data_IF_195979334533
#
_entry.id   IF_195979334533
#
_cell.length_a   1.000
_cell.length_b   1.000
_cell.length_c   1.000
_cell.angle_alpha   90.00
_cell.angle_beta   90.00
_cell.angle_gamma   90.00
#
_symmetry.space_group_name_H-M   'P 1'
#
loop_
_entity.id
_entity.type
_entity.pdbx_description
1 polymer ?
#
# COMPACT_ATOMS: atom_id res chain seq x y z
N UNK A 1 13.32 10.74 -27.83
CA UNK A 1 13.86 9.97 -26.19
C UNK A 1 13.48 8.78 -26.18
N UNK A 2 13.72 7.66 -25.14
CA UNK A 2 13.17 6.14 -25.10
C UNK A 2 12.66 6.83 -23.33
N UNK A 3 12.25 6.20 -23.14
CA UNK A 3 11.71 6.27 -21.86
C UNK A 3 12.18 6.33 -20.38
N UNK A 4 13.23 6.12 -20.56
CA UNK A 4 14.76 5.70 -19.22
C UNK A 4 14.99 7.03 -19.58
N UNK A 5 15.75 7.38 -20.65
CA UNK A 5 16.01 8.85 -20.52
C UNK A 5 15.25 9.79 -20.10
N UNK A 6 14.13 9.67 -20.34
CA UNK A 6 12.81 10.73 -20.23
C UNK A 6 12.49 10.63 -18.89
N UNK A 7 12.43 9.36 -18.02
CA UNK A 7 12.89 9.28 -16.80
C UNK A 7 13.67 10.28 -15.90
N UNK A 8 14.86 9.58 -16.62
CA UNK A 8 15.91 10.35 -15.74
C UNK A 8 16.30 11.70 -15.72
N UNK A 9 15.79 11.99 -17.05
CA UNK A 9 15.85 14.39 -17.15
C UNK A 9 14.64 14.29 -16.65
N UNK A 10 13.27 13.48 -16.47
CA UNK A 10 12.01 14.35 -15.56
C UNK A 10 12.62 14.70 -14.06
N UNK A 11 13.58 14.11 -13.48
CA UNK A 11 14.14 14.10 -12.40
C UNK A 11 14.75 15.75 -11.83
N UNK A 12 15.19 16.37 -13.33
CA UNK A 12 15.92 17.62 -13.31
C UNK A 12 15.70 18.72 -14.03
N UNK A 13 15.34 18.11 -15.16
CA UNK A 13 15.10 19.10 -16.32
C UNK A 13 13.30 19.63 -16.87
N UNK A 14 13.26 20.51 -16.30
CA UNK A 14 12.03 21.05 -16.92
C UNK A 14 11.92 21.36 -18.40
N UNK A 15 13.22 21.77 -18.95
CA UNK A 15 12.77 21.88 -20.27
C UNK A 15 12.66 20.80 -21.07
N UNK A 16 12.65 19.49 -20.89
CA UNK A 16 12.65 18.34 -21.48
C UNK A 16 11.34 17.81 -21.22
N UNK A 17 11.05 18.26 -19.91
CA UNK A 17 9.50 17.48 -19.55
C UNK A 17 9.21 18.36 -20.15
N UNK A 18 8.62 19.67 -20.73
CA UNK A 18 8.28 20.71 -21.41
C UNK A 18 7.81 20.48 -22.64
N UNK A 19 8.92 19.60 -23.70
CA UNK A 19 8.78 18.71 -24.90
C UNK A 19 7.83 18.22 -24.96
N UNK A 20 7.60 17.53 -23.94
CA UNK A 20 6.25 16.21 -23.62
C UNK A 20 4.98 16.81 -23.75
N UNK A 21 4.66 17.61 -23.72
CA UNK A 21 3.41 18.60 -24.45
C UNK A 21 2.78 18.14 -25.69
N UNK A 22 3.89 17.98 -26.65
CA UNK A 22 3.57 16.80 -28.12
C UNK A 22 3.31 15.54 -28.06
N UNK A 23 3.79 14.62 -27.17
CA UNK A 23 3.59 13.62 -27.15
C UNK A 23 1.98 12.83 -26.51
N UNK A 24 1.85 11.51 -27.39
CA UNK A 24 0.11 11.22 -27.45
C UNK A 24 0.14 11.17 -25.70
N UNK A 25 -1.48 11.11 -25.00
CA UNK A 25 -1.34 10.99 -24.01
C UNK A 25 -1.36 9.56 -23.05
N UNK A 26 -1.50 8.53 -24.32
CA UNK A 26 -0.66 7.40 -23.32
C UNK A 26 0.52 7.08 -23.06
N UNK A 27 1.27 7.39 -23.66
CA UNK A 27 2.78 7.65 -23.45
C UNK A 27 2.87 7.91 -21.96
N UNK A 28 2.08 9.21 -21.46
CA UNK A 28 2.21 9.50 -20.03
C UNK A 28 1.93 8.79 -19.51
N UNK A 29 0.45 7.94 -19.41
CA UNK A 29 -0.21 7.09 -18.83
C UNK A 29 0.25 5.85 -18.56
N UNK A 30 1.02 5.49 -19.78
CA UNK A 30 1.95 4.46 -19.26
C UNK A 30 2.98 4.77 -18.39
N UNK A 31 3.31 6.20 -18.37
CA UNK A 31 4.48 6.75 -17.43
C UNK A 31 4.03 6.73 -15.95
N UNK A 32 3.01 7.25 -15.77
CA UNK A 32 2.50 7.73 -14.08
C UNK A 32 2.30 5.62 -13.83
N UNK A 33 1.76 4.61 -14.65
CA UNK A 33 1.84 3.24 -14.55
C UNK A 33 3.37 3.26 -13.77
N UNK A 34 4.68 2.84 -14.45
CA UNK A 34 5.53 2.74 -14.70
C UNK A 34 6.17 3.51 -12.92
N UNK A 35 5.71 4.79 -12.97
CA UNK A 35 6.00 5.69 -11.17
C UNK A 35 5.44 4.95 -10.20
N UNK A 36 4.29 4.51 -10.38
CA UNK A 36 3.10 3.98 -9.72
C UNK A 36 3.94 2.23 -8.74
N UNK A 37 4.22 1.65 -10.30
CA UNK A 37 4.96 0.12 -9.50
C UNK A 37 6.40 0.92 -8.86
N UNK A 38 7.12 1.70 -9.73
CA UNK A 38 8.39 2.22 -8.42
C UNK A 38 8.64 2.48 -7.50
N UNK A 39 7.51 3.20 -7.04
CA UNK A 39 6.57 3.97 -5.60
C UNK A 39 6.22 2.87 -4.92
N UNK A 40 5.70 1.79 -5.27
CA UNK A 40 4.80 0.75 -4.59
C UNK A 40 5.98 -0.64 -4.12
N UNK A 41 7.09 -0.34 -5.03
CA UNK A 41 8.09 -1.46 -4.62
C UNK A 41 8.25 -1.44 -2.99
N UNK A 42 8.50 -0.59 -1.95
CA UNK A 42 9.57 -0.76 -1.11
C UNK A 42 8.25 -0.68 0.23
N UNK A 43 7.34 -0.39 0.26
CA UNK A 43 5.74 -0.65 0.73
C UNK A 43 5.52 -2.15 -0.12
N UNK A 44 5.30 -2.66 -0.95
CA UNK A 44 4.96 -4.17 -1.05
C UNK A 44 6.00 -4.86 -0.45
N UNK A 45 7.62 -4.78 -0.45
CA UNK A 45 8.40 -5.63 -0.16
C UNK A 45 8.24 -5.36 1.69
N UNK A 46 8.45 -4.63 2.26
CA UNK A 46 7.94 -4.69 3.63
C UNK A 46 6.71 -4.72 4.15
N UNK A 47 5.52 -4.84 3.69
CA UNK A 47 4.41 -5.16 3.92
C UNK A 47 4.53 -7.21 3.27
N UNK A 48 4.90 -7.43 2.98
CA UNK A 48 4.56 -8.88 2.50
C UNK A 48 5.93 -9.52 3.27
N UNK A 49 6.87 -9.04 3.47
CA UNK A 49 7.89 -9.50 4.53
C UNK A 49 7.11 -9.29 5.89
N UNK A 50 6.81 -8.35 6.26
CA UNK A 50 5.78 -8.38 7.94
C UNK A 50 4.50 -9.63 7.77
N UNK A 51 4.21 -9.31 6.50
CA UNK A 51 3.02 -10.31 6.82
C UNK A 51 3.50 -12.38 6.80
N UNK A 52 4.30 -12.16 5.95
CA UNK A 52 5.11 -13.69 5.75
C UNK A 52 5.89 -13.72 7.87
N UNK A 53 6.66 -12.84 8.12
CA UNK A 53 6.94 -13.14 9.35
C UNK A 53 5.79 -12.75 10.27
N UNK A 54 4.80 -12.40 10.16
CA UNK A 54 3.61 -13.31 11.12
C UNK A 54 2.86 -14.18 11.02
N UNK A 55 2.48 -14.50 9.54
CA UNK A 55 2.11 -16.06 9.12
C UNK A 55 3.03 -17.02 9.97
N UNK A 56 4.33 -16.96 10.11
CA UNK A 56 5.29 -17.64 10.44
C UNK A 56 5.23 -17.81 12.00
N UNK A 57 5.25 -16.41 12.75
CA UNK A 57 5.43 -16.61 14.40
C UNK A 57 4.06 -17.35 14.35
N UNK A 58 2.87 -16.79 14.17
CA UNK A 58 1.85 -17.61 14.37
C UNK A 58 1.75 -19.08 14.31
N UNK A 59 2.40 -19.42 13.21
CA UNK A 59 2.97 -21.06 13.11
C UNK A 59 3.28 -21.41 13.99
N UNK A 60 4.55 -20.71 14.22
CA UNK A 60 5.33 -21.11 15.52
C UNK A 60 5.09 -21.21 16.96
N UNK A 61 3.83 -20.51 17.44
CA UNK A 61 2.65 -20.04 18.26
C UNK A 61 1.80 -21.40 18.24
N UNK A 62 1.06 -21.76 17.19
CA UNK A 62 0.58 -23.09 17.34
C UNK A 62 1.10 -24.51 17.63
N UNK A 63 2.56 -24.41 16.35
CA UNK A 63 3.34 -25.77 16.85
C UNK A 63 3.83 -25.96 18.48
N UNK A 64 4.11 -24.90 18.90
CA UNK A 64 5.09 -25.16 19.88
C UNK A 64 4.24 -24.53 21.71
N UNK A 65 3.35 -23.67 21.76
CA UNK A 65 2.54 -23.41 22.63
C UNK A 65 1.27 -23.40 22.94
N UNK A 66 0.94 -23.88 21.90
CA UNK A 66 -0.48 -24.75 21.77
C UNK A 66 -0.96 -25.70 21.59
N UNK A 67 -1.66 -26.69 22.46
CA UNK A 67 -2.30 -28.13 22.65
C UNK A 67 -2.72 -28.24 21.28
N UNK A 68 -2.90 -29.42 20.86
CA UNK A 68 -3.66 -30.50 19.54
C UNK A 68 -4.96 -29.81 19.63
N UNK A 69 -5.74 -29.50 18.63
CA UNK A 69 -7.12 -29.48 18.71
C UNK A 69 -7.63 -29.38 17.36
N UNK A 70 -9.01 -29.65 17.56
CA UNK A 70 -9.69 -29.79 16.51
C UNK A 70 -11.00 -28.41 16.79
N UNK A 71 -11.59 -28.02 15.71
CA UNK A 71 -12.76 -27.51 15.28
C UNK A 71 -13.71 -28.18 14.33
N UNK A 72 -15.02 -28.51 15.12
CA UNK A 72 -15.65 -29.57 14.97
C UNK A 72 -17.29 -28.93 15.47
N UNK A 73 -18.38 -29.13 14.39
CA UNK A 73 -19.85 -28.21 15.17
C UNK A 73 -19.81 -27.02 15.13
N UNK A 74 -18.78 -26.09 14.88
CA UNK A 74 -18.71 -24.84 15.27
C UNK A 74 -18.21 -24.53 16.92
N UNK A 75 -17.11 -25.32 17.47
CA UNK A 75 -16.83 -25.19 18.63
C UNK A 75 -15.57 -25.91 18.61
N UNK A 76 -14.29 -25.36 19.07
CA UNK A 76 -12.92 -25.68 19.81
C UNK A 76 -13.40 -26.99 20.54
N UNK A 77 -12.54 -28.07 19.91
CA UNK A 77 -12.33 -29.07 20.97
C UNK A 77 -10.84 -29.12 21.00
N UNK A 78 -10.53 -29.58 22.51
CA UNK A 78 -9.34 -29.76 23.40
C UNK A 78 -8.91 -30.19 24.33
N UNK A 79 -7.98 -30.91 25.22
CA UNK A 79 -8.13 -31.26 26.11
C UNK A 79 -8.03 -30.27 26.96
N UNK A 80 -7.24 -28.98 26.78
CA UNK A 80 -6.93 -27.77 27.51
C UNK A 80 -8.33 -27.69 28.13
N UNK A 81 -8.69 -26.89 29.26
CA UNK A 81 -9.27 -26.32 30.59
C UNK A 81 -8.84 -24.90 30.76
N UNK A 82 -8.14 -24.36 29.73
CA UNK A 82 -7.83 -23.06 30.61
C UNK A 82 -7.21 -22.12 29.69
N UNK A 83 -7.76 -21.20 29.36
CA UNK A 83 -7.19 -19.73 28.33
C UNK A 83 -5.47 -19.74 28.36
N UNK A 84 -5.00 -19.34 27.30
CA UNK A 84 -2.99 -19.42 27.24
C UNK A 84 -3.26 -17.97 26.27
N UNK A 85 -2.41 -17.40 26.60
CA UNK A 85 -1.71 -16.21 25.98
C UNK A 85 -0.04 -16.93 25.26
N UNK A 86 0.19 -16.74 24.46
CA UNK A 86 1.54 -16.20 24.03
C UNK A 86 2.17 -15.16 23.35
N UNK A 87 2.98 -14.41 22.15
CA UNK A 87 3.34 -13.26 21.70
C UNK A 87 4.35 -13.59 20.17
N UNK A 88 3.85 -13.30 19.40
CA UNK A 88 4.69 -13.66 18.32
C UNK A 88 4.84 -12.22 17.22
N UNK A 89 5.75 -12.04 16.79
CA UNK A 89 5.95 -10.35 15.99
C UNK A 89 5.01 -9.34 16.04
N UNK A 90 5.03 -8.97 17.76
CA UNK A 90 4.12 -8.01 18.10
C UNK A 90 2.77 -8.24 18.16
N UNK A 91 2.27 -9.77 17.46
CA UNK A 91 0.76 -9.73 18.11
C UNK A 91 0.45 -10.67 19.28
N UNK A 92 -0.52 -10.28 19.82
CA UNK A 92 -0.77 -11.46 21.26
C UNK A 92 -1.62 -12.30 20.59
N UNK A 93 -1.69 -13.42 20.74
CA UNK A 93 -2.22 -15.04 20.26
C UNK A 93 -2.74 -15.73 22.04
N UNK A 94 -3.93 -15.63 21.98
CA UNK A 94 -4.88 -16.01 22.67
C UNK A 94 -5.25 -16.90 22.20
N UNK A 95 -5.16 -18.23 22.95
CA UNK A 95 -5.97 -19.65 22.75
C UNK A 95 -6.96 -19.72 24.12
N UNK A 96 -8.51 -19.75 23.62
CA UNK A 96 -9.33 -20.13 24.62
C UNK A 96 -10.25 -20.80 24.69
N UNK A 97 -10.45 -22.66 25.16
CA UNK A 97 -11.58 -23.26 24.75
C UNK A 97 -12.99 -23.22 25.64
N UNK A 98 -12.71 -21.78 27.14
CA UNK A 98 -13.31 -21.85 27.89
C UNK A 98 -13.85 -20.57 28.16
N UNK A 99 -14.09 -20.25 27.56
CA UNK A 99 -14.83 -18.58 27.25
C UNK A 99 -14.72 -17.58 28.00
N UNK A 100 -13.15 -17.57 28.19
CA UNK A 100 -13.03 -16.07 29.06
C UNK A 100 -12.45 -15.16 28.59
N UNK A 101 -12.63 -15.56 27.02
CA UNK A 101 -12.17 -14.17 26.20
C UNK A 101 -13.31 -13.86 25.46
N UNK A 102 -13.63 -13.18 25.09
CA UNK A 102 -14.87 -12.52 24.25
C UNK A 102 -14.11 -11.70 22.68
N UNK A 103 -14.48 -11.07 22.09
CA UNK A 103 -13.69 -10.24 20.96
C UNK A 103 -13.56 -8.79 21.57
N UNK A 104 -14.44 -8.39 22.70
CA UNK A 104 -13.77 -7.32 23.28
C UNK A 104 -12.72 -7.52 23.87
N UNK A 105 -12.16 -8.32 24.53
CA UNK A 105 -11.26 -8.84 25.01
C UNK A 105 -9.62 -8.51 24.50
N UNK A 106 -10.17 -9.61 23.20
CA UNK A 106 -8.92 -9.49 22.18
C UNK A 106 -8.89 -8.01 21.15
N UNK A 107 -9.69 -7.15 20.97
CA UNK A 107 -9.72 -5.78 20.26
C UNK A 107 -9.00 -4.99 21.29
N UNK A 108 -9.33 -4.92 23.22
CA UNK A 108 -8.58 -4.16 23.48
C UNK A 108 -6.76 -4.39 23.92
N UNK A 109 -6.77 -5.40 23.08
CA UNK A 109 -5.11 -6.06 22.77
C UNK A 109 -4.47 -5.05 21.59
N UNK A 110 -4.81 -4.50 21.11
CA UNK A 110 -4.71 -3.85 19.73
C UNK A 110 -4.22 -4.81 18.38
N UNK A 111 -3.56 -5.54 18.57
CA UNK A 111 -2.90 -6.70 17.55
C UNK A 111 -2.64 -7.74 18.21
N UNK A 112 -3.66 -8.55 18.18
CA UNK A 112 -4.11 -9.88 18.52
C UNK A 112 -4.67 -10.91 17.94
N UNK A 113 -4.69 -12.32 18.15
CA UNK A 113 -5.14 -12.60 17.49
C UNK A 113 -6.08 -14.19 18.58
N UNK A 114 -7.36 -14.17 18.42
CA UNK A 114 -8.27 -15.22 19.44
C UNK A 114 -8.13 -16.39 18.84
N UNK A 115 -8.05 -17.53 19.39
CA UNK A 115 -8.69 -18.78 19.05
C UNK A 115 -9.49 -19.34 20.06
N UNK A 116 -10.79 -18.63 19.86
CA UNK A 116 -11.63 -19.11 20.98
C UNK A 116 -12.66 -19.80 21.09
N UNK A 117 -13.54 -20.12 21.68
CA UNK A 117 -14.47 -21.57 22.07
C UNK A 117 -15.49 -21.65 20.81
N UNK A 118 -15.66 -20.59 20.00
CA UNK A 118 -16.70 -20.98 19.16
C UNK A 118 -16.26 -19.88 17.62
N UNK A 119 -15.16 -19.01 17.54
CA UNK A 119 -14.89 -17.80 16.57
C UNK A 119 -13.25 -17.91 16.18
N UNK A 120 -12.96 -17.44 15.25
CA UNK A 120 -11.89 -17.06 15.57
C UNK A 120 -11.71 -15.08 15.23
N UNK A 121 -10.90 -14.80 15.91
CA UNK A 121 -10.73 -13.35 16.22
C UNK A 121 -9.52 -12.55 15.94
N UNK A 122 -9.40 -11.60 15.07
CA UNK A 122 -8.25 -10.70 14.35
C UNK A 122 -8.95 -9.61 14.65
N UNK A 123 -7.78 -9.08 16.13
CA UNK A 123 -7.98 -6.98 16.24
C UNK A 123 -6.36 -6.95 15.78
N UNK A 124 -6.67 -5.93 14.72
CA UNK A 124 -5.69 -4.88 13.92
C UNK A 124 -5.65 -3.80 14.37
N UNK A 125 -5.13 -3.07 15.22
CA UNK A 125 -4.77 -1.38 15.31
C UNK A 125 -6.34 -1.04 16.12
N UNK A 126 -6.46 -2.43 17.32
CA UNK A 126 -7.68 -1.69 18.09
C UNK A 126 -9.44 -2.23 16.96
N UNK A 127 -9.15 -2.74 15.83
CA UNK A 127 -10.43 -3.26 15.33
C UNK A 127 -10.33 -4.58 15.07
N UNK A 128 -11.15 -5.25 15.82
CA UNK A 128 -11.43 -6.70 15.50
C UNK A 128 -12.13 -7.31 14.64
N UNK A 129 -11.86 -8.36 13.61
CA UNK A 129 -12.83 -8.75 12.81
C UNK A 129 -12.95 -10.68 13.36
N UNK A 130 -14.22 -10.68 13.39
CA UNK A 130 -14.31 -12.19 13.81
C UNK A 130 -14.74 -13.42 12.48
N UNK A 131 -14.85 -14.46 12.79
CA UNK A 131 -15.14 -15.49 11.73
C UNK A 131 -15.23 -16.65 12.87
N UNK A 132 -17.00 -17.09 12.83
CA UNK A 132 -17.43 -18.15 13.40
C UNK A 132 -17.13 -19.44 13.01
N UNK A 133 -16.83 -20.25 13.72
CA UNK A 133 -16.74 -21.62 13.18
C UNK A 133 -17.48 -22.20 12.25
N UNK A 134 -19.03 -21.99 12.50
CA UNK A 134 -19.69 -22.44 11.40
C UNK A 134 -19.93 -21.88 10.17
N UNK A 135 -18.29 -20.99 9.57
CA UNK A 135 -18.46 -20.69 8.56
C UNK A 135 -16.82 -21.63 7.84
N UNK A 136 -16.67 -22.13 8.80
CA UNK A 136 -15.45 -23.41 8.33
C UNK A 136 -16.04 -24.15 7.74
N UNK A 137 -14.80 -25.43 7.11
CA UNK A 137 -15.15 -26.68 7.04
C UNK A 137 -16.15 -27.49 8.12
N UNK A 138 -16.42 -28.83 8.34
CA UNK A 138 -17.25 -29.08 8.94
C UNK A 138 -16.12 -29.98 10.08
N UNK A 139 -15.23 -30.29 10.03
CA UNK A 139 -13.90 -30.59 10.96
C UNK A 139 -12.36 -30.26 10.12
N UNK A 140 -11.78 -29.42 11.13
CA UNK A 140 -10.24 -28.67 10.90
C UNK A 140 -9.93 -28.70 11.99
N UNK A 141 -8.41 -29.34 11.54
CA UNK A 141 -7.74 -29.46 12.10
C UNK A 141 -6.45 -28.88 12.87
N UNK A 142 -5.89 -28.66 13.92
CA UNK A 142 -4.11 -28.00 13.76
C UNK A 142 -3.78 -27.78 12.72
N UNK A 143 -3.34 -29.24 12.04
CA UNK A 143 -2.41 -29.02 11.04
C UNK A 143 -2.77 -28.86 9.90
N UNK A 144 -4.43 -28.83 9.47
CA UNK A 144 -4.85 -28.21 8.84
C UNK A 144 -4.93 -26.59 8.67
N UNK A 145 -4.88 -25.86 9.63
CA UNK A 145 -4.85 -24.12 9.88
C UNK A 145 -3.32 -24.35 9.51
N UNK A 146 -2.39 -24.78 9.70
CA UNK A 146 -1.15 -24.85 9.88
C UNK A 146 -0.44 -24.92 8.05
N UNK A 147 -1.25 -26.06 7.60
CA UNK A 147 -1.28 -26.62 5.92
C UNK A 147 -1.82 -25.28 5.33
N UNK A 148 -2.93 -24.75 5.64
CA UNK A 148 -3.53 -23.54 4.86
C UNK A 148 -2.48 -22.41 5.03
N UNK A 149 -2.20 -22.12 6.28
CA UNK A 149 -1.39 -21.13 6.12
C UNK A 149 -0.26 -21.18 5.05
N UNK A 150 0.63 -22.42 5.07
CA UNK A 150 2.01 -22.25 4.16
C UNK A 150 1.09 -22.31 2.92
N UNK A 151 0.21 -23.19 2.39
CA UNK A 151 -0.31 -22.96 1.12
C UNK A 151 -0.41 -21.72 0.64
N UNK A 152 -1.27 -20.76 1.15
CA UNK A 152 -2.03 -19.71 0.67
C UNK A 152 -0.89 -18.20 1.14
N UNK A 153 0.14 -18.79 1.65
CA UNK A 153 1.52 -17.78 1.57
C UNK A 153 1.44 -16.59 0.55
N UNK A 154 1.73 -17.48 -1.04
CA UNK A 154 2.13 -16.94 -1.52
C UNK A 154 1.03 -16.10 -2.55
N UNK A 155 0.03 -16.36 -2.33
CA UNK A 155 -0.92 -16.19 -2.59
C UNK A 155 -1.53 -14.60 -2.31
N UNK A 156 -1.82 -14.50 -0.56
CA UNK A 156 -1.77 -13.71 0.12
C UNK A 156 -1.06 -12.38 -0.29
N UNK A 157 0.37 -12.71 -0.25
CA UNK A 157 1.41 -11.87 -0.71
C UNK A 157 1.28 -11.13 -1.74
N UNK A 158 1.16 -12.02 -2.94
CA UNK A 158 0.54 -11.69 -4.52
C UNK A 158 -0.35 -10.77 -4.58
N UNK A 159 -1.72 -10.97 -3.60
CA UNK A 159 -3.07 -9.95 -3.71
C UNK A 159 -2.55 -9.28 -2.93
N UNK A 160 -1.70 -8.97 -1.67
CA UNK A 160 -1.30 -7.66 -0.96
C UNK A 160 -0.40 -6.55 -1.96
N UNK A 161 0.19 -6.95 -2.53
CA UNK A 161 1.06 -6.59 -3.61
C UNK A 161 0.08 -5.93 -4.29
N UNK A 162 -0.40 -6.64 -5.17
CA UNK A 162 -1.35 -6.42 -6.18
C UNK A 162 -2.15 -5.05 -5.67
N UNK A 163 -2.75 -5.08 -4.41
CA UNK A 163 -3.87 -4.10 -4.17
C UNK A 163 -3.08 -2.92 -3.86
N UNK A 164 -1.98 -3.37 -3.22
CA UNK A 164 -0.86 -1.67 -2.64
C UNK A 164 -0.52 -1.33 -4.09
N UNK A 165 -0.26 -2.04 -5.25
CA UNK A 165 -0.11 -1.14 -6.58
C UNK A 165 -1.17 -0.53 -7.18
N UNK A 166 -2.83 -1.16 -7.23
CA UNK A 166 -3.69 -0.60 -7.74
C UNK A 166 -4.12 0.57 -6.65
N UNK A 167 -4.17 1.07 -4.97
CA UNK A 167 -4.15 2.15 -4.59
C UNK A 167 -2.98 3.14 -4.85
N UNK A 168 -1.46 2.52 -5.02
CA UNK A 168 -0.65 3.51 -5.14
C UNK A 168 -1.00 3.89 -6.64
N UNK A 169 -1.22 2.93 -7.90
CA UNK A 169 -1.80 4.00 -8.91
C UNK A 169 -2.85 4.84 -8.77
N UNK A 170 -4.22 4.27 -8.39
CA UNK A 170 -4.89 5.67 -8.19
C UNK A 170 -4.37 6.40 -7.87
N UNK A 171 -3.98 6.61 -6.83
CA UNK A 171 -3.15 7.94 -5.89
C UNK A 171 -2.56 8.74 -6.87
N UNK A 172 -1.78 7.71 -7.51
CA UNK A 172 -0.62 8.78 -8.76
C UNK A 172 -1.87 9.43 -9.93
N UNK A 173 -2.59 8.69 -10.42
CA UNK A 173 -3.65 9.38 -11.50
C UNK A 173 -3.97 10.19 -11.00
N UNK A 174 -4.81 10.39 -9.58
CA UNK A 174 -5.24 11.42 -9.09
C UNK A 174 -4.51 12.88 -9.07
N UNK A 175 -3.16 12.69 -8.11
CA UNK A 175 -2.58 13.35 -8.48
C UNK A 175 -2.05 14.30 -9.05
N UNK A 176 -1.25 12.96 -10.65
CA UNK A 176 -1.18 13.92 -12.00
C UNK A 176 -2.74 15.28 -12.18
N UNK A 177 -3.64 14.32 -12.29
CA UNK A 177 -5.01 15.42 -12.47
C UNK A 177 -5.21 16.68 -11.64
N UNK A 178 -4.97 16.33 -10.35
CA UNK A 178 -5.07 17.53 -9.88
C UNK A 178 -4.00 18.79 -9.95
N UNK A 179 -2.72 18.19 -10.33
CA UNK A 179 -1.62 18.95 -10.28
C UNK A 179 -1.85 19.71 -11.42
N UNK A 180 -2.72 19.09 -12.40
CA UNK A 180 -2.84 19.84 -14.45
C UNK A 180 -4.00 20.62 -13.78
N UNK A 181 -5.13 20.68 -12.99
CA UNK A 181 -6.20 21.72 -12.80
C UNK A 181 -5.10 22.81 -12.19
N UNK A 182 -4.59 22.58 -11.19
CA UNK A 182 -3.52 23.49 -10.80
C UNK A 182 -2.98 24.24 -11.77
N UNK A 183 -2.33 23.62 -12.80
CA UNK A 183 -1.94 23.94 -14.23
C UNK A 183 -2.41 24.58 -15.07
N UNK A 184 -3.71 24.73 -14.86
CA UNK A 184 -4.68 25.46 -15.81
C UNK A 184 -4.64 26.98 -14.72
N UNK A 185 -4.50 27.24 -13.79
CA UNK A 185 -4.22 28.70 -13.33
C UNK A 185 -3.03 29.19 -13.09
N UNK A 186 -1.87 28.07 -13.49
CA UNK A 186 -0.46 28.49 -13.64
C UNK A 186 -0.33 29.31 -14.87
N UNK A 187 -0.81 28.16 -16.25
CA UNK A 187 -0.32 28.60 -17.76
C UNK A 187 -1.25 29.83 -17.97
N UNK A 188 -2.18 30.42 -16.76
CA UNK A 188 -3.11 31.80 -17.09
C UNK A 188 -1.99 33.10 -16.51
N UNK A 189 -1.38 32.81 -15.38
CA UNK A 189 -0.27 33.72 -14.43
C UNK A 189 0.90 33.55 -15.56
N UNK A 190 1.21 32.75 -16.00
CA UNK A 190 2.23 32.52 -17.29
C UNK A 190 2.05 33.15 -18.48
N UNK A 191 0.51 33.33 -18.81
CA UNK A 191 0.40 33.57 -20.47
C UNK A 191 0.59 32.66 -21.47
N UNK A 192 0.87 31.59 -20.71
CA UNK A 192 0.34 30.39 -21.67
C UNK A 192 -0.48 29.94 -22.48
N UNK A 193 -0.64 29.66 -23.48
CA UNK A 193 -1.82 28.46 -24.34
C UNK A 193 -1.45 27.25 -24.44
N UNK A 194 -2.39 26.18 -23.37
CA UNK A 194 -2.10 24.79 -23.09
C UNK A 194 -3.74 24.32 -22.91
N UNK A 195 -4.01 23.09 -23.11
CA UNK A 195 -5.53 22.88 -23.35
C UNK A 195 -4.77 21.64 -21.70
N UNK A 196 -6.09 21.90 -21.41
CA UNK A 196 -5.34 20.51 -19.74
C UNK A 196 -5.02 19.01 -20.21
N UNK A 197 -5.39 18.42 -21.65
CA UNK A 197 -4.95 17.22 -21.75
C UNK A 197 -2.98 17.91 -21.94
N UNK A 198 -2.55 18.65 -22.36
CA UNK A 198 -1.26 19.07 -22.18
C UNK A 198 -0.60 19.13 -20.73
N UNK A 199 -1.56 19.98 -20.22
CA UNK A 199 -0.83 19.89 -19.06
C UNK A 199 -1.02 18.79 -18.03
N UNK A 200 -1.76 17.93 -18.28
CA UNK A 200 -2.03 16.63 -17.57
C UNK A 200 -0.80 16.05 -17.79
N UNK A 201 -0.36 15.72 -19.67
CA UNK A 201 1.20 14.94 -19.41
C UNK A 201 2.18 15.63 -18.80
N UNK A 202 2.13 17.17 -18.88
CA UNK A 202 2.99 17.87 -18.27
C UNK A 202 3.16 16.97 -16.54
N UNK A 203 2.27 17.37 -15.78
CA UNK A 203 1.93 16.85 -14.41
C UNK A 203 2.71 15.60 -14.03
N UNK A 204 2.44 14.28 -15.32
CA UNK A 204 2.46 13.27 -15.21
C UNK A 204 3.94 13.06 -15.01
N UNK A 205 5.19 13.98 -15.99
CA UNK A 205 6.08 13.73 -15.78
C UNK A 205 6.78 14.74 -14.14
N UNK A 206 6.17 15.85 -14.20
CA UNK A 206 6.72 16.87 -13.48
C UNK A 206 6.81 16.14 -12.12
N UNK A 207 6.13 15.16 -11.79
CA UNK A 207 6.06 14.35 -10.39
C UNK A 207 6.97 13.88 -10.19
N UNK A 208 8.09 13.51 -11.22
CA UNK A 208 8.93 12.00 -11.04
C UNK A 208 9.96 12.50 -10.28
N UNK A 209 10.36 13.95 -10.07
CA UNK A 209 11.27 14.15 -9.22
C UNK A 209 10.94 13.28 -7.39
N UNK A 210 10.02 13.83 -6.85
CA UNK A 210 9.45 13.62 -5.80
C UNK A 210 8.96 12.29 -5.81
N UNK A 211 8.34 11.68 -6.66
CA UNK A 211 8.19 10.03 -6.50
C UNK A 211 9.24 9.30 -6.38
N UNK A 212 10.54 9.54 -7.24
CA UNK A 212 11.48 9.27 -6.65
C UNK A 212 12.30 9.37 -5.50
N UNK A 213 12.40 10.43 -5.05
CA UNK A 213 12.93 11.11 -3.84
C UNK A 213 12.10 10.13 -3.02
N UNK A 214 11.03 9.90 -2.56
CA UNK A 214 10.18 9.25 -1.52
C UNK A 214 10.31 7.99 -1.57
N UNK A 215 10.22 7.42 -3.17
CA UNK A 215 10.74 5.91 -2.93
C UNK A 215 12.19 5.28 -2.74
N UNK A 216 13.30 6.51 -2.15
CA UNK A 216 14.20 6.34 -1.82
C UNK A 216 14.50 6.32 -0.38
N UNK A 217 13.60 7.66 0.08
CA UNK A 217 13.43 7.50 1.35
C UNK A 217 12.68 6.42 2.08
N UNK A 218 11.57 6.01 1.59
CA UNK A 218 10.59 4.40 1.72
C UNK A 218 11.26 3.40 1.77
N UNK A 219 12.31 3.41 0.98
CA UNK A 219 13.25 2.17 0.77
C UNK A 219 14.47 1.74 2.13
N UNK A 220 14.87 3.14 2.22
CA UNK A 220 15.47 3.48 3.27
C UNK A 220 15.38 3.64 4.83
N UNK A 221 13.60 3.51 5.08
CA UNK A 221 12.81 3.48 6.18
C UNK A 221 13.08 4.87 6.51
N UNK A 222 13.72 6.30 5.87
CA UNK A 222 14.01 6.91 6.28
C UNK A 222 12.37 8.22 6.31
N UNK A 223 12.08 8.22 7.68
CA UNK A 223 10.60 8.97 7.85
C UNK A 223 10.83 10.56 7.35
N UNK A 224 10.01 11.02 6.38
CA UNK A 224 10.53 12.24 6.31
C UNK A 224 9.31 12.97 6.96
N UNK A 225 9.41 14.06 7.52
CA UNK A 225 8.66 15.12 8.14
C UNK A 225 7.18 15.77 7.18
N UNK A 226 6.35 15.84 7.30
CA UNK A 226 5.44 16.51 6.40
C UNK A 226 5.35 16.27 4.98
N UNK A 227 5.74 14.80 4.63
CA UNK A 227 5.87 14.08 3.31
C UNK A 227 4.75 14.86 2.33
N UNK A 228 3.69 14.66 2.44
CA UNK A 228 2.65 14.96 1.46
C UNK A 228 2.95 16.73 1.20
N UNK A 229 2.84 17.53 2.10
CA UNK A 229 3.38 19.28 1.99
C UNK A 229 4.50 18.92 1.10
N UNK A 230 5.86 18.42 1.55
CA UNK A 230 6.59 18.58 0.40
C UNK A 230 6.74 18.02 -0.87
N UNK A 231 5.51 16.99 -1.05
CA UNK A 231 5.49 16.38 -2.16
C UNK A 231 4.42 17.38 -3.15
N UNK A 232 3.93 17.87 -2.76
CA UNK A 232 3.25 18.62 -3.80
C UNK A 232 3.81 20.02 -3.92
N UNK A 233 4.49 20.36 -3.06
CA UNK A 233 5.22 21.91 -3.19
C UNK A 233 6.42 21.63 -4.25
N UNK A 234 7.21 20.43 -4.40
CA UNK A 234 7.94 19.98 -4.98
C UNK A 234 7.29 19.82 -6.66
N UNK A 235 6.19 19.17 -6.72
CA UNK A 235 4.91 18.75 -8.27
C UNK A 235 5.08 20.12 -8.44
N UNK A 236 4.26 20.67 -7.71
CA UNK A 236 3.89 23.01 -7.97
C UNK A 236 4.97 23.18 -8.55
N UNK A 237 6.24 23.51 -7.86
CA UNK A 237 7.63 24.26 -8.38
C UNK A 237 7.90 23.50 -9.51
N UNK A 238 7.72 21.99 -9.69
CA UNK A 238 8.69 21.43 -11.21
C UNK A 238 7.89 21.93 -12.36
N UNK A 239 6.48 21.58 -11.85
CA UNK A 239 5.54 22.00 -13.05
C UNK A 239 5.15 23.43 -13.33
N UNK A 240 5.65 24.68 -12.76
CA UNK A 240 5.44 26.02 -12.78
C UNK A 240 7.03 26.09 -13.52
N UNK A 241 7.81 25.55 -13.18
CA UNK A 241 9.31 25.90 -14.14
C UNK A 241 9.09 25.14 -15.36
N UNK A 242 8.29 24.20 -15.61
CA UNK A 242 8.06 23.63 -16.67
C UNK A 242 7.66 24.37 -17.53
N UNK A 243 6.68 24.94 -17.24
CA UNK A 243 5.53 26.02 -18.07
C UNK A 243 6.35 27.17 -18.77
N UNK A 244 7.27 27.62 -17.81
CA UNK A 244 8.07 28.77 -17.81
C UNK A 244 8.75 28.92 -19.19
N UNK A 245 9.72 27.52 -19.55
CA UNK A 245 10.25 26.70 -20.54
C UNK A 245 9.45 26.83 -21.98
N UNK A 246 8.03 27.03 -22.16
CA UNK A 246 6.90 26.93 -23.01
C UNK A 246 7.12 28.13 -23.41
N UNK A 247 7.52 28.64 -25.12
CA UNK A 247 6.88 30.04 -25.42
C UNK A 247 5.76 30.53 -25.55
N UNK A 248 6.09 31.75 -24.78
CA UNK A 248 4.76 32.68 -24.76
C UNK A 248 3.67 32.97 -26.41
N UNK A 249 2.97 33.34 -26.71
CA UNK A 249 2.43 33.24 -28.04
C UNK A 249 2.87 35.42 -27.56
N UNK A 250 3.74 35.69 -29.01
CA UNK A 250 4.17 37.02 -29.46
C UNK A 250 2.63 37.73 -29.41
N UNK A 251 2.62 38.68 -28.48
CA UNK A 251 1.62 39.42 -28.88
C UNK A 251 1.38 40.30 -31.13
N UNK A 252 0.40 39.80 -31.32
CA UNK A 252 0.01 40.32 -32.51
C UNK A 252 0.42 41.76 -32.36
N UNK A 253 1.10 42.15 -32.77
CA UNK A 253 1.46 43.87 -33.13
C UNK A 253 0.29 43.90 -34.65
#
# INVERSE_FOLDING_TARGET
>A
MNVFQLFIKSTYSPRDIAKTRFQGIGKAILYVFLLSVLFAIPTAYYVSTGTVKSMNGFKTVLNKDFPDFTISNGKLQTDEKKATESQANGFVIVFDPTDSYGTEQIEAKQNAIGILQNKFVLAIDGQAQEMSYSMMPSELQKKDVIAGLNQNKAMIVTVLSALIFLVTAAGKFIEVSFLALIGLIIKNSQKKHLSYHQLWKLSAYSITLSTVFFTIMRALEATVPSEFLLNWFVNFVILFLVLKEIPSKKAAV
#
